data_IF_743583741787
#
_entry.id   IF_743583741787
#
_cell.length_a   1.000
_cell.length_b   1.000
_cell.length_c   1.000
_cell.angle_alpha   90.00
_cell.angle_beta   90.00
_cell.angle_gamma   90.00
#
_symmetry.space_group_name_H-M   'P 1'
#
loop_
_entity.id
_entity.type
_entity.pdbx_description
1 polymer ?
#
# COMPACT_ATOMS: atom_id res chain seq x y z
N UNK A 1 40.07 -14.71 35.70
CA UNK A 1 41.00 -13.38 35.80
C UNK A 1 41.23 -13.43 33.82
N UNK A 2 40.84 -12.58 33.15
CA UNK A 2 40.84 -11.89 31.94
C UNK A 2 40.60 -10.39 31.97
N UNK A 3 41.32 -9.69 31.92
CA UNK A 3 41.27 -8.56 31.30
C UNK A 3 40.82 -8.08 30.33
N UNK A 4 39.47 -7.42 30.04
CA UNK A 4 39.51 -6.90 29.25
C UNK A 4 39.39 -4.91 28.94
N UNK A 5 40.25 -4.59 28.20
CA UNK A 5 40.56 -3.45 28.18
C UNK A 5 39.45 -2.03 28.21
N UNK A 6 39.23 -1.87 28.70
CA UNK A 6 37.69 -0.16 28.69
C UNK A 6 39.42 0.68 27.92
N UNK A 7 38.78 0.99 27.04
CA UNK A 7 38.88 2.97 26.30
C UNK A 7 37.85 2.84 25.08
N UNK A 8 37.09 3.58 25.69
CA UNK A 8 36.10 4.52 24.52
C UNK A 8 36.78 6.32 25.08
N UNK A 9 37.32 7.31 24.50
CA UNK A 9 37.58 8.26 24.64
C UNK A 9 36.14 8.92 24.92
N UNK A 10 36.09 10.18 25.83
CA UNK A 10 35.67 11.68 25.98
C UNK A 10 36.19 12.21 24.11
N UNK A 11 34.75 12.50 23.65
CA UNK A 11 35.23 13.93 22.58
C UNK A 11 33.83 14.58 23.18
N UNK A 12 34.45 16.14 23.48
CA UNK A 12 33.39 16.91 23.85
C UNK A 12 32.59 17.27 22.72
N UNK A 13 31.53 17.64 23.47
CA UNK A 13 30.15 19.03 22.68
C UNK A 13 31.23 19.94 22.80
N UNK A 14 31.19 20.24 21.35
CA UNK A 14 30.40 22.03 21.24
C UNK A 14 30.58 22.15 19.35
N UNK A 15 28.87 22.17 19.39
CA UNK A 15 28.48 23.10 18.15
C UNK A 15 28.69 23.27 16.58
N UNK A 16 27.74 23.04 15.96
CA UNK A 16 27.75 23.68 14.64
C UNK A 16 26.13 23.44 14.59
N UNK A 17 25.25 24.39 14.62
CA UNK A 17 24.02 24.92 13.75
C UNK A 17 24.60 25.41 12.76
N UNK A 18 24.28 24.63 11.26
CA UNK A 18 24.06 24.95 9.92
C UNK A 18 23.28 24.76 9.27
N UNK A 19 22.03 25.50 8.92
CA UNK A 19 21.18 25.43 7.94
C UNK A 19 21.41 24.38 7.09
N UNK A 20 19.98 23.72 6.56
CA UNK A 20 19.92 22.41 5.62
C UNK A 20 18.95 23.05 4.55
N UNK A 21 19.53 23.81 4.30
CA UNK A 21 18.65 24.79 2.85
C UNK A 21 19.08 23.95 1.57
N UNK A 22 18.24 23.22 0.68
CA UNK A 22 17.64 22.91 -0.33
C UNK A 22 18.75 23.05 -1.67
N UNK A 23 19.53 21.91 -1.53
CA UNK A 23 19.83 21.32 -3.01
C UNK A 23 19.23 21.52 -4.23
N UNK A 24 18.61 22.42 -4.79
CA UNK A 24 18.10 22.03 -6.39
C UNK A 24 19.30 21.62 -7.45
N UNK A 25 19.48 21.11 -8.14
CA UNK A 25 20.40 20.82 -8.94
C UNK A 25 20.09 21.91 -9.88
N UNK A 26 20.48 23.02 -10.49
CA UNK A 26 20.77 23.98 -11.51
C UNK A 26 20.96 23.27 -12.48
N UNK A 27 20.63 22.29 -13.51
CA UNK A 27 20.52 22.15 -15.04
C UNK A 27 20.95 23.58 -15.29
N UNK A 28 22.53 23.83 -16.30
CA UNK A 28 22.65 24.43 -17.10
C UNK A 28 22.07 24.22 -17.99
N UNK A 29 21.59 25.23 -18.09
CA UNK A 29 20.68 25.27 -20.06
C UNK A 29 22.34 25.97 -20.98
N UNK A 30 22.54 24.74 -21.79
CA UNK A 30 23.76 25.46 -22.56
C UNK A 30 22.98 26.45 -23.87
N UNK A 31 23.18 27.44 -24.31
CA UNK A 31 22.57 28.66 -25.21
C UNK A 31 22.82 27.95 -26.36
N UNK A 32 22.33 26.60 -27.29
CA UNK A 32 22.09 26.77 -28.54
C UNK A 32 21.50 27.56 -29.41
N UNK A 33 22.20 28.55 -30.09
CA UNK A 33 21.15 29.28 -31.36
C UNK A 33 19.65 28.80 -31.15
N UNK A 34 19.03 29.97 -31.21
CA UNK A 34 17.53 29.20 -31.85
C UNK A 34 17.41 29.18 -33.27
N UNK A 35 17.12 28.05 -33.32
CA UNK A 35 16.02 27.96 -34.57
C UNK A 35 15.29 28.12 -34.51
N UNK A 36 14.41 28.79 -35.91
CA UNK A 36 13.11 29.34 -35.32
C UNK A 36 12.25 27.78 -35.49
N UNK A 37 11.45 28.25 -33.90
CA UNK A 37 9.97 27.48 -33.61
C UNK A 37 9.66 27.93 -34.31
N UNK A 38 9.19 26.21 -35.74
CA UNK A 38 7.92 26.64 -36.36
C UNK A 38 6.56 25.86 -35.41
N UNK A 39 5.54 26.54 -35.35
CA UNK A 39 5.05 26.54 -34.67
C UNK A 39 4.51 24.83 -33.87
N UNK A 40 4.87 24.47 -33.18
CA UNK A 40 4.69 23.33 -31.94
C UNK A 40 3.22 22.94 -32.10
N UNK A 41 2.94 22.79 -32.86
CA UNK A 41 1.31 22.03 -32.72
C UNK A 41 1.01 21.55 -31.38
N UNK A 42 0.59 22.08 -30.74
CA UNK A 42 0.27 21.33 -29.30
C UNK A 42 -0.93 20.35 -29.73
N UNK A 43 -0.62 18.85 -29.84
CA UNK A 43 -1.60 17.94 -30.74
C UNK A 43 -2.54 18.13 -29.53
N UNK A 44 -3.50 19.04 -29.51
CA UNK A 44 -4.85 18.86 -28.87
C UNK A 44 -6.01 17.80 -28.96
N UNK A 45 -5.10 16.78 -29.79
CA UNK A 45 -5.55 15.23 -30.24
C UNK A 45 -4.67 14.63 -28.59
N UNK A 46 -4.38 15.00 -28.20
CA UNK A 46 -3.75 14.36 -27.07
C UNK A 46 -4.44 15.29 -25.75
N UNK A 47 -5.41 15.57 -25.66
CA UNK A 47 -6.67 15.52 -24.67
C UNK A 47 -7.43 14.17 -24.61
N UNK A 48 -6.93 12.80 -23.90
CA UNK A 48 -7.46 11.74 -23.57
C UNK A 48 -8.44 12.08 -22.77
N UNK A 49 -9.83 11.60 -23.05
CA UNK A 49 -10.94 11.78 -22.89
C UNK A 49 -10.68 10.84 -21.07
N UNK A 50 -9.71 11.72 -20.14
CA UNK A 50 -9.46 11.16 -18.90
C UNK A 50 -11.00 10.74 -18.24
N UNK A 51 -11.31 9.66 -17.70
CA UNK A 51 -11.98 9.88 -16.51
C UNK A 51 -10.94 10.11 -15.25
N UNK A 52 -11.88 11.37 -14.86
CA UNK A 52 -10.88 12.47 -14.39
C UNK A 52 -11.60 12.14 -12.69
N UNK A 53 -11.19 10.96 -11.89
CA UNK A 53 -11.55 10.31 -10.57
C UNK A 53 -11.83 11.14 -9.55
N UNK A 54 -10.88 12.48 -9.55
CA UNK A 54 -10.85 13.38 -8.92
C UNK A 54 -12.01 14.04 -8.85
N UNK A 55 -13.21 14.40 -9.71
CA UNK A 55 -14.44 14.63 -9.62
C UNK A 55 -15.81 13.41 -9.12
N UNK A 56 -15.20 12.57 -8.95
CA UNK A 56 -15.86 11.51 -7.89
C UNK A 56 -15.95 11.73 -6.50
N UNK A 57 -17.13 11.80 -6.19
CA UNK A 57 -17.69 12.30 -4.79
C UNK A 57 -17.04 11.73 -3.19
N UNK A 58 -16.33 10.42 -3.80
CA UNK A 58 -15.55 9.76 -2.44
C UNK A 58 -14.39 10.26 -2.88
N UNK A 59 -14.14 10.57 -4.01
CA UNK A 59 -12.40 10.49 -4.00
C UNK A 59 -11.66 11.68 -4.10
N UNK A 60 -12.89 12.83 -4.14
CA UNK A 60 -12.62 14.10 -3.95
C UNK A 60 -12.43 14.32 -2.03
N UNK A 61 -13.14 13.54 -1.26
CA UNK A 61 -13.04 13.70 0.02
C UNK A 61 -12.05 13.06 0.52
N UNK A 62 -11.17 12.07 -0.32
CA UNK A 62 -9.76 11.90 -0.03
C UNK A 62 -8.78 12.50 0.00
N UNK A 63 -9.05 13.54 -1.58
CA UNK A 63 -8.05 14.70 -1.76
C UNK A 63 -8.51 15.69 -0.85
N UNK A 64 -9.52 15.93 -0.95
CA UNK A 64 -9.30 17.18 0.50
C UNK A 64 -8.98 17.12 2.01
N UNK A 65 -8.89 15.87 2.07
CA UNK A 65 -8.42 15.11 3.57
C UNK A 65 -6.99 15.33 2.76
N UNK A 66 -6.06 14.77 2.33
CA UNK A 66 -4.96 14.90 2.14
C UNK A 66 -4.02 16.27 2.15
N UNK A 67 -4.95 16.90 1.21
CA UNK A 67 -4.10 18.66 0.93
C UNK A 67 -5.19 19.18 2.23
N UNK A 68 -6.07 19.02 3.28
CA UNK A 68 -6.19 20.11 4.20
C UNK A 68 -7.24 21.04 3.38
N UNK A 69 -7.97 20.56 2.50
CA UNK A 69 -8.72 21.57 1.36
C UNK A 69 -7.88 22.97 1.14
N UNK A 70 -6.44 22.53 0.84
CA UNK A 70 -6.07 23.46 0.00
C UNK A 70 -5.76 23.25 -1.34
N UNK A 71 -6.93 24.83 -1.98
CA UNK A 71 -7.32 24.14 -3.24
C UNK A 71 -6.08 24.54 -4.37
N UNK A 72 -5.26 25.36 -3.71
CA UNK A 72 -3.86 25.41 -4.59
C UNK A 72 -2.75 23.92 -4.69
N UNK A 73 -2.63 23.38 -3.18
CA UNK A 73 -2.59 22.40 -3.13
C UNK A 73 -2.48 20.61 -3.88
N UNK A 74 -4.23 20.65 -4.17
CA UNK A 74 -5.17 20.37 -4.59
C UNK A 74 -5.26 20.09 -6.16
N UNK A 75 -4.89 21.53 -6.67
CA UNK A 75 -4.80 21.88 -8.04
C UNK A 75 -3.62 21.20 -8.56
N UNK A 76 -2.59 21.36 -7.80
CA UNK A 76 -1.55 21.34 -8.42
C UNK A 76 -1.19 19.48 -8.34
N UNK A 77 -1.58 18.37 -7.28
CA UNK A 77 -1.71 17.71 -7.58
C UNK A 77 -2.73 17.13 -8.39
N UNK A 78 -4.15 17.33 -8.79
CA UNK A 78 -4.42 16.68 -9.49
C UNK A 78 -3.90 16.74 -11.45
N UNK A 79 -3.10 17.85 -11.25
CA UNK A 79 -2.42 18.36 -12.54
C UNK A 79 -1.30 17.17 -12.99
N UNK A 80 -0.26 17.30 -11.81
CA UNK A 80 0.83 16.33 -11.63
C UNK A 80 0.13 14.57 -12.28
N UNK A 81 -0.99 14.13 -11.42
CA UNK A 81 -1.81 13.11 -11.31
C UNK A 81 -2.35 13.28 -12.94
N UNK A 82 -2.61 13.96 -14.04
CA UNK A 82 -3.05 13.86 -15.13
C UNK A 82 -1.63 14.25 -16.12
N UNK A 83 -0.46 14.19 -15.42
CA UNK A 83 0.61 14.58 -16.28
C UNK A 83 1.48 13.21 -16.33
N UNK A 84 1.06 12.53 -15.44
CA UNK A 84 1.95 11.01 -15.79
C UNK A 84 2.10 11.06 -16.86
N UNK A 85 3.38 9.87 -17.28
CA UNK A 85 3.33 9.98 -18.88
C UNK A 85 2.51 8.01 -19.08
N UNK A 86 2.97 7.88 -19.89
CA UNK A 86 2.51 6.60 -20.38
C UNK A 86 3.57 5.26 -20.52
N UNK A 87 5.02 5.93 -20.21
CA UNK A 87 6.04 5.03 -19.92
C UNK A 87 6.09 4.77 -18.43
N UNK A 88 5.30 5.66 -17.56
CA UNK A 88 4.90 4.76 -16.10
C UNK A 88 4.67 3.58 -16.04
N UNK A 89 3.83 3.12 -17.49
CA UNK A 89 3.08 1.59 -17.27
C UNK A 89 4.20 1.10 -17.61
N UNK A 90 5.61 0.81 -18.25
CA UNK A 90 6.70 0.07 -18.46
C UNK A 90 6.96 0.38 -17.22
N UNK A 91 7.68 1.29 -16.64
CA UNK A 91 7.99 1.42 -15.20
C UNK A 91 7.56 -0.02 -14.05
N UNK A 92 6.34 0.32 -14.10
CA UNK A 92 5.94 -0.84 -13.41
C UNK A 92 5.58 -1.88 -13.69
N UNK A 93 5.32 -2.15 -15.31
CA UNK A 93 5.40 -3.76 -15.31
C UNK A 93 7.10 -4.32 -15.08
N UNK A 94 8.00 -3.65 -15.31
CA UNK A 94 9.46 -3.44 -14.87
C UNK A 94 9.84 -4.17 -12.86
N UNK A 95 9.21 -3.19 -12.42
CA UNK A 95 9.53 -3.22 -11.12
C UNK A 95 8.00 -4.04 -10.45
N UNK A 96 7.42 -4.61 -11.30
CA UNK A 96 6.37 -6.15 -10.36
C UNK A 96 7.20 -7.28 -11.00
N UNK A 97 7.71 -6.87 -11.66
CA UNK A 97 9.23 -8.49 -12.61
C UNK A 97 10.02 -8.65 -11.75
N UNK A 98 10.90 -7.70 -11.02
CA UNK A 98 11.77 -7.62 -9.99
C UNK A 98 10.75 -7.70 -7.97
N UNK A 99 10.15 -7.02 -8.15
CA UNK A 99 9.00 -7.54 -6.99
C UNK A 99 7.85 -7.46 -6.78
N UNK A 100 7.41 -8.47 -7.01
CA UNK A 100 6.29 -9.16 -7.03
C UNK A 100 5.36 -8.98 -5.70
N UNK A 101 4.49 -8.38 -4.83
CA UNK A 101 3.72 -7.21 -4.08
C UNK A 101 3.83 -9.09 -3.02
N UNK A 102 3.17 -9.96 -3.47
CA UNK A 102 2.68 -11.08 -2.84
C UNK A 102 4.24 -12.05 -2.25
N UNK A 103 5.14 -11.74 -2.94
CA UNK A 103 6.57 -12.51 -1.96
C UNK A 103 7.20 -11.57 -1.10
N UNK A 104 7.07 -10.95 -0.63
CA UNK A 104 7.60 -9.80 0.46
C UNK A 104 8.93 -9.59 0.34
N UNK A 105 9.43 -9.20 1.23
CA UNK A 105 10.83 -8.42 1.50
C UNK A 105 11.86 -10.06 1.89
N UNK A 106 11.44 -11.36 2.20
CA UNK A 106 11.98 -12.20 2.48
C UNK A 106 13.23 -12.86 1.47
N UNK A 107 12.57 -12.26 0.19
CA UNK A 107 13.14 -12.63 -1.17
C UNK A 107 14.43 -11.43 -1.70
N UNK A 108 14.27 -10.71 -0.66
CA UNK A 108 15.34 -9.29 -1.04
C UNK A 108 16.57 -9.24 -0.27
N UNK A 109 16.64 -10.19 0.88
CA UNK A 109 17.92 -10.40 1.57
C UNK A 109 19.04 -10.98 1.70
N UNK A 110 19.18 -11.49 0.22
CA UNK A 110 20.10 -12.77 0.16
C UNK A 110 21.21 -11.75 -1.01
N UNK A 111 22.45 -11.23 -1.26
CA UNK A 111 23.34 -10.54 -1.55
C UNK A 111 23.60 -10.77 -3.36
N UNK A 112 22.75 -9.38 -3.90
CA UNK A 112 23.42 -9.64 -5.32
C UNK A 112 22.94 -8.47 -5.88
N UNK A 113 22.76 -7.97 -7.11
CA UNK A 113 22.43 -7.06 -8.21
C UNK A 113 20.72 -7.39 -7.93
N UNK A 114 20.31 -8.86 -7.72
CA UNK A 114 19.00 -8.73 -7.70
C UNK A 114 18.41 -8.39 -6.53
N UNK A 115 18.64 -7.54 -5.16
CA UNK A 115 18.71 -7.36 -4.26
C UNK A 115 18.43 -5.45 -4.72
N UNK A 116 19.71 -5.35 -5.12
CA UNK A 116 19.23 -3.93 -5.76
C UNK A 116 18.00 -3.60 -6.18
N UNK A 117 17.80 -4.43 -7.41
CA UNK A 117 16.78 -4.05 -8.45
C UNK A 117 15.69 -4.25 -7.82
N UNK A 118 15.71 -5.45 -6.64
CA UNK A 118 13.69 -5.60 -5.89
C UNK A 118 13.82 -4.26 -4.96
N UNK A 119 14.97 -4.10 -4.62
CA UNK A 119 14.43 -3.16 -3.34
C UNK A 119 14.03 -1.20 -4.12
N UNK A 120 14.66 -1.00 -5.16
CA UNK A 120 14.44 0.09 -6.48
C UNK A 120 13.51 -0.04 -6.87
N UNK A 121 12.53 -1.31 -7.24
CA UNK A 121 11.25 -1.47 -8.03
C UNK A 121 10.18 -1.67 -7.17
N UNK A 122 10.61 -2.29 -5.33
CA UNK A 122 9.82 -2.11 -4.31
C UNK A 122 9.18 -0.37 -4.17
N UNK A 123 10.60 0.50 -3.70
CA UNK A 123 10.19 2.22 -3.89
C UNK A 123 9.18 2.54 -4.90
N UNK A 124 10.02 1.95 -6.46
CA UNK A 124 8.98 2.19 -7.39
C UNK A 124 7.35 1.70 -7.19
N UNK A 125 7.01 0.96 -6.85
CA UNK A 125 5.47 0.61 -6.21
C UNK A 125 4.81 1.53 -5.09
N UNK A 126 5.63 1.61 -4.19
CA UNK A 126 5.67 2.10 -2.98
C UNK A 126 5.23 4.01 -3.23
N UNK A 127 5.98 4.42 -4.07
CA UNK A 127 5.88 5.80 -4.60
C UNK A 127 4.62 6.05 -5.39
N UNK A 128 4.32 4.60 -5.81
CA UNK A 128 3.26 5.17 -6.67
C UNK A 128 1.74 4.62 -6.38
N UNK A 129 1.74 4.00 -5.04
CA UNK A 129 0.97 4.15 -4.09
C UNK A 129 0.46 4.85 -3.35
N UNK A 130 1.60 5.69 -3.04
CA UNK A 130 1.43 6.95 -2.07
C UNK A 130 1.61 8.35 -2.55
N UNK A 131 2.20 8.10 -3.64
CA UNK A 131 1.79 9.65 -4.40
C UNK A 131 1.51 9.52 -5.49
N UNK A 132 1.35 8.70 -6.50
CA UNK A 132 0.71 8.23 -7.82
C UNK A 132 -0.76 8.02 -7.75
N UNK A 133 -1.52 7.50 -6.28
CA UNK A 133 -2.53 7.05 -6.54
C UNK A 133 -3.55 7.41 -7.07
N UNK A 134 -4.01 8.87 -7.36
CA UNK A 134 -5.22 8.78 -8.25
C UNK A 134 -5.07 7.86 -9.52
N UNK A 135 -4.14 8.63 -10.34
CA UNK A 135 -3.40 8.16 -11.34
C UNK A 135 -3.27 6.19 -11.41
N UNK A 136 -2.84 5.90 -10.41
CA UNK A 136 -3.04 4.17 -10.40
C UNK A 136 -4.54 4.02 -10.23
N UNK A 137 -5.60 4.45 -9.76
CA UNK A 137 -7.24 4.45 -9.76
C UNK A 137 -7.77 4.40 -11.26
N UNK A 138 -7.20 5.80 -12.20
CA UNK A 138 -7.39 6.37 -13.13
C UNK A 138 -6.90 4.98 -14.73
N UNK A 139 -5.97 4.49 -14.53
CA UNK A 139 -5.36 3.51 -14.93
C UNK A 139 -5.54 1.94 -14.44
N UNK A 140 -6.76 1.87 -13.73
CA UNK A 140 -6.97 0.53 -13.30
C UNK A 140 -6.96 -0.49 -14.25
N UNK A 141 -7.63 -0.37 -15.36
CA UNK A 141 -7.71 -1.01 -16.72
C UNK A 141 -6.26 -1.70 -17.12
N UNK A 142 -5.41 -1.11 -16.77
CA UNK A 142 -3.87 -1.57 -17.21
C UNK A 142 -3.50 -2.53 -15.85
N UNK A 143 -4.18 -2.64 -15.34
CA UNK A 143 -3.89 -3.04 -13.90
C UNK A 143 -4.37 -4.72 -13.99
N UNK A 144 -3.50 -5.74 -13.75
CA UNK A 144 -4.18 -7.31 -13.49
C UNK A 144 -3.39 -7.97 -12.03
N UNK A 145 -4.32 -8.49 -11.44
CA UNK A 145 -4.48 -8.87 -10.07
C UNK A 145 -4.48 -10.27 -10.43
N UNK A 146 -3.63 -11.20 -9.57
CA UNK A 146 -3.94 -12.73 -9.30
C UNK A 146 -4.35 -12.69 -7.97
N UNK A 147 -5.33 -13.93 -7.74
CA UNK A 147 -5.88 -14.50 -6.30
C UNK A 147 -4.13 -15.03 -5.93
N UNK A 148 -4.33 -14.44 -4.18
CA UNK A 148 -3.20 -14.34 -3.81
C UNK A 148 -4.18 -15.14 -2.24
N UNK A 149 -3.86 -16.46 -2.39
CA UNK A 149 -4.95 -17.15 -1.17
C UNK A 149 -3.45 -17.65 -0.02
N UNK A 150 -2.93 -17.05 0.42
CA UNK A 150 -1.27 -17.22 0.77
C UNK A 150 -1.21 -16.09 1.87
N UNK A 151 -0.96 -16.58 2.96
CA UNK A 151 -0.75 -15.21 3.70
C UNK A 151 1.04 -14.72 3.41
N UNK A 152 1.93 -14.44 4.49
CA UNK A 152 3.53 -14.20 4.33
C UNK A 152 3.99 -15.45 3.78
N UNK A 153 3.85 -16.79 3.97
CA UNK A 153 4.28 -17.84 3.99
C UNK A 153 3.68 -18.94 2.80
N UNK A 154 3.98 -19.11 1.49
CA UNK A 154 3.62 -20.46 0.79
C UNK A 154 3.42 -21.29 1.41
N UNK A 155 2.43 -21.93 1.82
CA UNK A 155 1.96 -23.22 2.36
C UNK A 155 1.69 -23.95 1.67
N UNK A 156 1.84 -25.52 1.63
CA UNK A 156 2.12 -26.61 0.54
C UNK A 156 0.19 -26.22 0.21
N UNK A 157 -0.05 -26.67 -1.00
CA UNK A 157 -1.77 -27.05 -1.59
C UNK A 157 -2.08 -27.92 -0.55
N UNK A 158 -3.20 -27.07 0.50
CA UNK A 158 -4.24 -27.90 1.71
C UNK A 158 -5.00 -28.00 0.45
N UNK A 159 -6.35 -28.91 1.27
CA UNK A 159 -7.69 -29.20 0.50
C UNK A 159 -8.56 -27.63 0.57
N UNK A 160 -8.22 -26.79 1.47
CA UNK A 160 -8.70 -25.22 1.70
C UNK A 160 -8.25 -24.20 0.34
N UNK A 161 -7.09 -24.94 0.02
CA UNK A 161 -6.49 -23.72 -1.24
C UNK A 161 -7.14 -24.18 -2.40
N UNK A 162 -7.19 -25.81 -2.58
CA UNK A 162 -7.82 -26.03 -3.26
C UNK A 162 -9.50 -25.45 -3.67
N UNK A 163 -9.63 -25.86 -2.87
CA UNK A 163 -11.46 -25.76 -2.80
C UNK A 163 -11.52 -23.70 -3.03
N UNK A 164 -10.96 -22.94 -2.35
CA UNK A 164 -10.66 -21.56 -2.92
C UNK A 164 -10.27 -21.65 -4.16
N UNK A 165 -9.42 -21.82 -5.01
CA UNK A 165 -8.70 -22.21 -6.35
C UNK A 165 -10.27 -22.47 -7.04
N UNK A 166 -10.70 -23.69 -6.67
CA UNK A 166 -12.26 -23.98 -7.34
C UNK A 166 -13.13 -22.98 -7.40
N UNK A 167 -13.54 -22.75 -6.19
CA UNK A 167 -14.64 -21.68 -6.25
C UNK A 167 -14.01 -19.98 -6.69
N UNK A 168 -12.88 -19.90 -7.00
CA UNK A 168 -12.71 -18.51 -7.86
C UNK A 168 -12.37 -18.80 -8.97
N UNK A 169 -12.23 -19.90 -9.46
CA UNK A 169 -12.26 -20.21 -11.43
C UNK A 169 -13.81 -20.48 -11.84
N UNK A 170 -14.47 -20.54 -10.79
CA UNK A 170 -16.28 -20.23 -11.34
C UNK A 170 -15.84 -18.84 -11.80
N UNK A 171 -15.63 -17.65 -11.07
CA UNK A 171 -15.98 -16.40 -11.10
C UNK A 171 -15.03 -16.02 -11.95
N UNK A 172 -13.81 -16.61 -12.00
CA UNK A 172 -12.21 -16.13 -13.19
C UNK A 172 -11.85 -17.11 -13.13
N UNK A 173 -12.36 -17.73 -14.62
CA UNK A 173 -11.17 -18.89 -15.22
C UNK A 173 -9.60 -18.48 -14.86
N UNK A 174 -9.20 -17.52 -15.25
CA UNK A 174 -7.62 -17.44 -15.15
C UNK A 174 -7.11 -16.81 -13.84
N UNK A 175 -8.25 -17.10 -12.67
CA UNK A 175 -7.94 -16.64 -11.57
C UNK A 175 -7.35 -14.82 -11.75
N UNK A 176 -7.63 -14.37 -12.02
CA UNK A 176 -7.18 -13.67 -12.67
C UNK A 176 -8.13 -12.29 -12.19
N UNK A 177 -7.99 -10.67 -11.80
CA UNK A 177 -8.90 -9.31 -12.06
C UNK A 177 -8.59 -8.78 -12.93
N UNK A 178 -9.25 -8.55 -13.93
CA UNK A 178 -8.81 -7.29 -14.75
C UNK A 178 -10.16 -6.31 -14.68
N UNK A 179 -9.86 -4.85 -14.60
CA UNK A 179 -11.17 -4.05 -14.85
C UNK A 179 -10.83 -3.41 -16.48
N UNK A 180 -12.23 -3.38 -16.83
CA UNK A 180 -12.31 -3.13 -18.00
C UNK A 180 -12.54 -1.03 -18.02
N UNK A 181 -13.00 -0.85 -16.80
CA UNK A 181 -13.57 0.98 -16.48
C UNK A 181 -13.29 0.86 -14.96
N UNK A 182 -12.97 1.86 -14.59
CA UNK A 182 -12.91 1.81 -13.19
C UNK A 182 -13.89 2.64 -13.08
N UNK A 183 -15.05 1.79 -12.29
CA UNK A 183 -16.12 2.20 -11.23
C UNK A 183 -16.56 2.67 -9.68
N UNK A 184 -16.01 3.63 -9.62
CA UNK A 184 -16.30 3.70 -7.81
C UNK A 184 -18.09 4.08 -7.68
N UNK A 185 -18.51 3.11 -6.79
CA UNK A 185 -19.89 2.94 -6.49
C UNK A 185 -19.95 3.81 -5.42
N UNK A 186 -19.66 2.94 -3.99
CA UNK A 186 -19.63 4.05 -3.00
C UNK A 186 -17.97 3.66 -2.07
N UNK A 187 -17.87 4.56 -1.15
CA UNK A 187 -16.59 4.65 -0.27
C UNK A 187 -16.76 4.64 1.12
N UNK A 188 -16.55 3.80 2.04
CA UNK A 188 -16.76 4.28 3.94
C UNK A 188 -15.17 4.46 4.16
N UNK A 189 -15.56 4.74 5.78
CA UNK A 189 -14.34 4.68 6.46
C UNK A 189 -14.64 4.39 7.51
N UNK A 190 -13.44 3.40 7.90
CA UNK A 190 -13.95 2.75 9.25
C UNK A 190 -12.58 3.00 10.18
N UNK A 191 -12.68 3.74 11.52
CA UNK A 191 -12.01 3.96 12.32
C UNK A 191 -11.60 2.85 13.11
N UNK A 192 -9.76 2.61 12.77
CA UNK A 192 -9.12 1.34 13.10
C UNK A 192 -9.46 1.52 14.83
N UNK A 193 -9.93 0.24 15.55
CA UNK A 193 -9.75 0.00 17.25
C UNK A 193 -8.39 -0.65 17.77
N UNK A 194 -7.51 0.23 18.47
CA UNK A 194 -6.73 -0.45 19.37
C UNK A 194 -5.70 -1.50 18.60
N UNK A 195 -5.12 -0.65 17.50
CA UNK A 195 -3.83 -0.98 16.90
C UNK A 195 -2.72 -0.44 16.99
N UNK A 196 -2.77 0.36 17.90
CA UNK A 196 -1.72 2.30 18.28
C UNK A 196 -1.01 1.78 19.77
N UNK A 197 -0.90 0.41 20.08
CA UNK A 197 0.52 0.39 20.68
C UNK A 197 1.68 0.88 20.56
N UNK A 198 2.02 2.27 21.19
CA UNK A 198 3.12 2.92 21.25
C UNK A 198 2.60 3.79 20.34
N UNK A 199 1.53 4.15 19.88
CA UNK A 199 0.84 5.12 18.48
C UNK A 199 1.74 6.39 18.07
N UNK A 200 2.35 5.63 17.03
CA UNK A 200 2.88 6.82 15.84
C UNK A 200 1.87 7.68 14.68
N UNK A 201 0.77 7.20 15.10
CA UNK A 201 -0.21 7.89 14.07
C UNK A 201 -1.12 8.15 14.74
N UNK A 202 -2.09 9.58 14.32
CA UNK A 202 -3.40 9.51 15.05
C UNK A 202 -4.40 9.83 14.01
N UNK A 203 -5.54 9.01 14.61
CA UNK A 203 -6.61 9.06 13.72
C UNK A 203 -6.60 7.63 12.83
N UNK A 204 -5.98 7.02 12.95
CA UNK A 204 -5.61 5.77 11.59
C UNK A 204 -7.01 5.04 11.42
N UNK A 205 -7.77 5.04 10.44
CA UNK A 205 -8.71 4.58 9.26
C UNK A 205 -8.68 3.68 8.28
N UNK A 206 -9.08 2.92 8.08
CA UNK A 206 -9.38 2.46 6.45
C UNK A 206 -10.51 3.20 5.65
N UNK A 207 -9.92 3.76 4.65
CA UNK A 207 -10.97 3.86 3.85
C UNK A 207 -11.20 2.66 2.56
N UNK A 208 -12.48 2.00 2.59
CA UNK A 208 -12.78 0.86 1.24
C UNK A 208 -13.51 1.65 0.27
N UNK A 209 -13.15 1.44 -0.71
CA UNK A 209 -13.93 2.09 -2.30
C UNK A 209 -14.27 0.68 -2.80
N UNK A 210 -15.41 1.26 -3.12
CA UNK A 210 -16.35 0.09 -3.78
C UNK A 210 -16.39 0.24 -5.01
N UNK A 211 -15.83 -0.90 -5.88
CA UNK A 211 -15.72 -0.94 -7.56
C UNK A 211 -16.67 -2.15 -7.78
N UNK A 212 -17.32 -1.33 -9.04
CA UNK A 212 -17.78 -2.79 -9.64
C UNK A 212 -18.85 -3.55 -9.01
N UNK A 213 -20.01 -3.15 -8.16
CA UNK A 213 -20.23 -3.57 -6.82
C UNK A 213 -19.92 -4.47 -5.81
N UNK A 214 -19.24 -5.24 -5.92
CA UNK A 214 -18.56 -6.58 -5.06
C UNK A 214 -16.86 -6.34 -4.91
N UNK A 215 -16.25 -5.26 -5.68
CA UNK A 215 -14.60 -5.83 -5.99
C UNK A 215 -14.39 -4.25 -4.79
N UNK A 216 -13.31 -4.41 -3.81
CA UNK A 216 -13.23 -3.35 -2.51
C UNK A 216 -11.64 -3.42 -2.78
N UNK A 217 -10.99 -2.00 -2.92
CA UNK A 217 -9.99 -1.68 -2.61
C UNK A 217 -9.97 -1.05 -1.57
N UNK A 218 -8.64 -0.85 -0.94
CA UNK A 218 -8.67 0.01 0.17
C UNK A 218 -7.26 0.94 0.51
N UNK A 219 -7.60 2.02 1.25
CA UNK A 219 -6.49 3.28 1.81
C UNK A 219 -6.50 3.34 3.43
N UNK A 220 -5.50 3.12 3.60
CA UNK A 220 -4.90 3.38 5.13
C UNK A 220 -5.07 4.86 5.18
N UNK A 221 -5.94 5.50 5.92
CA UNK A 221 -5.84 7.06 6.10
C UNK A 221 -5.28 7.66 7.61
N UNK A 222 -4.18 8.51 8.25
CA UNK A 222 -4.17 8.79 9.29
C UNK A 222 -3.54 10.01 9.66
N UNK A 223 -2.99 10.77 10.55
CA UNK A 223 -2.33 11.76 10.77
C UNK A 223 -1.03 11.31 11.43
N UNK A 224 0.50 11.85 11.16
CA UNK A 224 1.51 12.00 11.54
C UNK A 224 1.60 12.65 13.16
N UNK A 225 2.69 12.51 13.90
CA UNK A 225 2.44 13.08 14.74
C UNK A 225 2.89 14.68 14.20
N UNK A 226 3.11 15.37 13.84
CA UNK A 226 3.10 16.72 13.24
C UNK A 226 1.55 17.15 12.61
N UNK A 227 0.43 16.11 12.74
CA UNK A 227 -0.88 16.76 12.15
C UNK A 227 -0.85 16.62 10.72
N UNK A 228 0.29 15.75 10.29
CA UNK A 228 -0.04 15.90 8.70
C UNK A 228 -0.44 14.71 7.96
N UNK A 229 -1.46 14.72 6.87
CA UNK A 229 -2.71 13.88 6.09
C UNK A 229 -1.55 12.79 6.00
N UNK A 230 -2.28 11.55 5.81
CA UNK A 230 -1.41 10.61 5.34
C UNK A 230 -2.23 9.97 4.25
N UNK A 231 -2.17 9.38 3.41
CA UNK A 231 -2.56 8.18 2.98
C UNK A 231 -2.02 7.59 2.18
N UNK A 232 -2.15 5.95 1.88
CA UNK A 232 -1.53 5.03 0.76
C UNK A 232 -2.40 4.27 0.22
N UNK A 233 -2.69 3.82 -0.79
CA UNK A 233 -3.50 2.51 -1.29
C UNK A 233 -2.96 1.09 -0.97
N UNK A 234 -3.71 0.50 -0.97
CA UNK A 234 -3.42 -1.00 -0.76
C UNK A 234 -3.40 -1.46 -2.33
N UNK A 235 -2.59 -2.74 -2.52
CA UNK A 235 -2.17 -3.07 -3.87
C UNK A 235 -3.01 -4.25 -4.19
N UNK A 236 -3.99 -4.67 -2.89
CA UNK A 236 -5.28 -5.43 -2.81
C UNK A 236 -6.55 -5.17 -3.51
N UNK A 237 -7.07 -5.87 -3.93
CA UNK A 237 -8.71 -5.97 -4.63
C UNK A 237 -9.49 -7.17 -3.77
N UNK A 238 -9.93 -6.96 -3.11
CA UNK A 238 -11.13 -8.08 -2.55
C UNK A 238 -12.37 -8.23 -3.03
N UNK A 239 -12.78 -9.51 -3.35
CA UNK A 239 -13.76 -9.64 -3.78
C UNK A 239 -14.50 -10.86 -3.17
N UNK A 240 -15.92 -10.30 -3.10
CA UNK A 240 -17.03 -10.30 -2.01
C UNK A 240 -18.70 -11.12 -2.86
N UNK A 241 -18.40 -12.24 -3.37
CA UNK A 241 -19.05 -12.40 -4.43
C UNK A 241 -20.43 -12.90 -4.34
N UNK A 242 -20.74 -13.62 -2.72
CA UNK A 242 -21.71 -13.64 -2.24
C UNK A 242 -23.06 -12.58 -1.52
N UNK A 243 -22.01 -10.77 -1.59
CA UNK A 243 -22.75 -9.86 -1.06
C UNK A 243 -23.23 -9.03 -1.90
N UNK A 244 -24.48 -8.87 -1.82
CA UNK A 244 -25.59 -8.10 -3.44
C UNK A 244 -25.83 -6.75 -2.51
N UNK A 245 -25.33 -6.20 -1.38
CA UNK A 245 -25.75 -4.96 -1.14
C UNK A 245 -24.33 -4.22 -0.57
N UNK A 246 -24.44 -3.03 -0.88
CA UNK A 246 -23.42 -2.20 -0.34
C UNK A 246 -23.47 -2.47 1.02
N UNK A 247 -24.83 -2.27 2.23
CA UNK A 247 -24.70 -2.45 3.78
C UNK A 247 -23.88 -3.82 4.10
N UNK A 248 -24.41 -4.88 3.13
CA UNK A 248 -23.40 -6.08 3.53
C UNK A 248 -22.46 -6.06 3.47
N UNK A 249 -21.80 -5.18 2.08
CA UNK A 249 -20.01 -5.39 2.03
C UNK A 249 -19.77 -4.17 2.94
N UNK A 250 -20.02 -2.77 3.72
CA UNK A 250 -19.95 -2.24 4.66
C UNK A 250 -19.59 -3.53 5.89
N UNK A 251 -20.76 -4.03 6.47
CA UNK A 251 -20.91 -4.76 7.73
C UNK A 251 -19.91 -6.42 7.56
N UNK A 252 -19.33 -6.73 6.54
CA UNK A 252 -18.86 -7.73 6.12
C UNK A 252 -17.23 -7.24 6.27
N UNK A 253 -16.53 -6.07 5.75
CA UNK A 253 -15.59 -5.60 5.69
C UNK A 253 -15.10 -4.16 7.08
N UNK A 254 -16.20 -4.36 7.67
CA UNK A 254 -16.39 -4.17 9.14
C UNK A 254 -15.45 -5.40 9.89
N UNK A 255 -16.35 -6.33 9.69
CA UNK A 255 -16.13 -7.67 10.06
C UNK A 255 -14.50 -7.83 10.03
N UNK A 256 -14.04 -7.74 8.98
CA UNK A 256 -12.82 -8.04 8.39
C UNK A 256 -11.94 -7.71 8.93
N UNK A 257 -11.41 -6.61 9.04
CA UNK A 257 -10.57 -5.41 9.97
C UNK A 257 -10.73 -5.53 11.17
N UNK A 258 -11.81 -5.93 12.00
CA UNK A 258 -11.83 -6.01 13.48
C UNK A 258 -11.18 -7.41 13.48
N UNK A 259 -11.03 -8.56 12.46
CA UNK A 259 -10.18 -9.63 12.45
C UNK A 259 -9.17 -9.62 12.46
N UNK A 260 -8.74 -8.63 11.48
CA UNK A 260 -7.06 -8.35 12.00
C UNK A 260 -6.83 -7.46 12.77
N UNK A 261 -7.86 -6.39 13.61
CA UNK A 261 -7.01 -6.02 14.66
C UNK A 261 -7.62 -6.96 15.53
N UNK A 262 -8.44 -8.10 15.92
CA UNK A 262 -7.85 -9.13 16.68
C UNK A 262 -6.70 -9.84 16.67
N UNK A 263 -6.20 -10.40 15.77
CA UNK A 263 -5.12 -11.62 15.15
C UNK A 263 -3.80 -10.34 15.58
N UNK A 264 -3.95 -9.10 15.31
CA UNK A 264 -2.79 -7.99 15.73
C UNK A 264 -2.44 -8.32 17.02
N UNK A 265 -3.64 -8.01 17.96
CA UNK A 265 -3.57 -8.11 19.32
C UNK A 265 -3.16 -9.32 20.20
N UNK A 266 -3.44 -10.66 19.11
CA UNK A 266 -2.24 -12.15 19.69
C UNK A 266 -1.47 -11.65 19.70
N UNK A 267 -1.37 -11.65 18.20
CA UNK A 267 0.46 -11.61 17.90
C UNK A 267 1.41 -11.18 18.47
N UNK A 268 0.57 -10.08 19.11
CA UNK A 268 1.96 -9.02 19.95
C UNK A 268 1.94 -9.17 21.52
N UNK A 269 0.23 -10.29 22.15
CA UNK A 269 0.21 -11.09 23.27
C UNK A 269 1.30 -12.09 23.62
N UNK A 270 1.38 -12.94 21.99
CA UNK A 270 1.87 -14.35 21.96
C UNK A 270 3.55 -13.59 22.30
N UNK A 271 3.78 -13.12 21.10
CA UNK A 271 4.93 -12.43 21.48
C UNK A 271 5.39 -12.19 22.97
N UNK A 272 5.20 -11.12 23.81
CA UNK A 272 5.34 -10.66 24.98
C UNK A 272 5.55 -11.76 25.62
N UNK A 273 4.53 -13.14 25.67
CA UNK A 273 4.73 -14.37 26.44
C UNK A 273 5.80 -14.94 26.06
N UNK A 274 6.14 -15.34 24.86
CA UNK A 274 7.80 -15.58 24.17
C UNK A 274 8.33 -15.60 25.10
N UNK A 275 8.63 -13.61 24.98
CA UNK A 275 9.93 -13.10 25.35
C UNK A 275 9.91 -13.45 27.04
N UNK A 276 8.58 -14.26 27.72
CA UNK A 276 8.50 -13.77 29.04
C UNK A 276 9.15 -15.53 29.54
N UNK A 277 8.66 -16.54 28.59
CA UNK A 277 9.68 -17.62 29.00
C UNK A 277 10.97 -17.76 28.67
N UNK A 278 11.23 -16.80 27.66
CA UNK A 278 12.81 -17.14 27.09
C UNK A 278 13.80 -16.59 27.94
N UNK A 279 13.51 -15.36 28.31
CA UNK A 279 14.34 -14.21 29.08
C UNK A 279 13.63 -13.52 29.99
N UNK A 280 13.33 -14.00 31.41
CA UNK A 280 12.82 -13.15 32.49
C UNK A 280 13.27 -11.89 32.44
N UNK A 281 14.62 -11.74 32.20
CA UNK A 281 15.16 -10.33 32.29
C UNK A 281 14.57 -9.45 30.95
N UNK A 282 14.08 -10.11 30.10
CA UNK A 282 13.85 -9.38 28.98
C UNK A 282 12.81 -8.19 29.09
N UNK A 283 13.36 -6.75 28.38
CA UNK A 283 12.37 -5.34 28.33
C UNK A 283 11.26 -5.85 27.71
N UNK A 284 10.14 -6.32 27.90
CA UNK A 284 8.88 -6.55 26.91
C UNK A 284 8.34 -5.42 26.49
N UNK A 285 8.73 -3.66 26.76
CA UNK A 285 8.40 -2.92 25.99
C UNK A 285 9.02 -2.62 24.94
N UNK A 286 10.08 -3.13 25.03
CA UNK A 286 10.68 -3.13 23.50
C UNK A 286 10.22 -4.09 22.48
N UNK A 287 9.07 -4.94 22.76
CA UNK A 287 7.33 -5.80 21.96
C UNK A 287 7.03 -4.63 21.33
N UNK A 288 6.31 -3.56 22.37
CA UNK A 288 5.74 -2.40 21.71
C UNK A 288 6.16 -1.06 20.46
N UNK A 289 7.65 -1.35 20.80
CA UNK A 289 8.38 -0.49 19.59
C UNK A 289 8.26 -1.56 18.24
N UNK A 290 8.16 -2.90 18.32
CA UNK A 290 7.73 -3.87 17.25
C UNK A 290 6.40 -3.79 16.70
N UNK A 291 5.89 -3.83 17.47
CA UNK A 291 4.35 -3.89 17.43
C UNK A 291 3.57 -2.66 17.13
N UNK A 292 3.92 -1.25 16.46
CA UNK A 292 2.91 -0.36 16.44
C UNK A 292 2.59 -0.19 14.85
N UNK A 293 1.39 0.81 15.47
CA UNK A 293 0.98 0.96 14.10
C UNK A 293 1.59 1.55 12.81
N UNK A 294 2.65 2.31 13.33
CA UNK A 294 3.91 2.05 11.66
C UNK A 294 4.15 1.16 11.03
N UNK A 295 4.61 0.10 12.13
CA UNK A 295 4.29 -1.31 11.41
C UNK A 295 3.34 -2.43 10.47
N UNK A 296 1.95 -1.84 11.50
CA UNK A 296 0.73 -2.43 10.90
C UNK A 296 0.30 -1.93 9.62
N UNK A 297 0.55 -0.34 9.04
CA UNK A 297 0.42 -0.13 7.67
C UNK A 297 1.53 -0.11 6.87
N UNK A 298 2.70 -1.31 7.34
CA UNK A 298 3.65 -0.73 5.96
C UNK A 298 3.53 -1.27 5.25
N UNK A 299 3.62 -0.76 3.84
CA UNK A 299 3.38 -1.20 2.85
C UNK A 299 3.75 -2.28 2.29
N UNK A 300 3.66 -3.46 1.53
CA UNK A 300 4.37 -4.85 1.51
C UNK A 300 4.49 -6.07 2.66
N UNK A 301 3.91 -5.17 3.39
CA UNK A 301 4.35 -6.12 5.19
C UNK A 301 3.89 -7.15 4.76
N UNK A 302 5.01 -8.38 5.24
CA UNK A 302 4.58 -10.17 5.08
C UNK A 302 4.12 -9.96 6.38
N UNK A 303 3.64 -9.16 7.75
CA UNK A 303 2.73 -9.56 8.50
C UNK A 303 1.28 -8.90 8.32
N UNK A 304 1.23 -8.32 7.57
CA UNK A 304 -0.42 -7.59 7.05
C UNK A 304 -0.56 -9.05 5.96
N UNK A 305 0.41 -9.20 5.19
CA UNK A 305 -0.34 -10.39 4.07
C UNK A 305 -1.05 -11.60 5.42
N UNK A 306 0.20 -11.95 6.29
CA UNK A 306 -0.72 -13.17 7.14
C UNK A 306 -1.91 -12.66 7.52
N UNK A 307 -1.96 -11.56 8.52
CA UNK A 307 -3.35 -11.07 8.71
C UNK A 307 -4.22 -11.00 8.26
N UNK A 308 -4.49 -10.64 7.09
CA UNK A 308 -5.12 -10.49 6.44
C UNK A 308 -6.02 -11.93 5.87
N UNK A 309 -5.08 -12.64 5.28
CA UNK A 309 -4.72 -14.10 5.01
C UNK A 309 -6.19 -14.73 6.19
N UNK A 310 -5.22 -15.17 7.50
CA UNK A 310 -5.97 -15.36 8.38
C UNK A 310 -7.25 -14.66 8.43
N UNK A 311 -7.29 -13.51 8.64
CA UNK A 311 -9.09 -13.07 9.09
C UNK A 311 -9.82 -13.80 7.98
N UNK A 312 -9.37 -13.52 6.61
CA UNK A 312 -10.25 -14.50 5.31
C UNK A 312 -10.53 -16.09 5.90
N UNK A 313 -9.85 -16.69 6.14
CA UNK A 313 -9.76 -17.69 6.68
C UNK A 313 -11.09 -18.09 7.85
N UNK A 314 -10.89 -16.99 8.88
CA UNK A 314 -11.74 -16.87 9.59
C UNK A 314 -13.01 -16.82 9.78
N UNK A 315 -13.32 -15.67 8.33
CA UNK A 315 -14.21 -15.47 8.07
C UNK A 315 -15.12 -16.12 6.97
N UNK A 316 -14.22 -17.22 6.36
CA UNK A 316 -14.72 -18.30 5.91
C UNK A 316 -15.31 -18.79 6.63
N UNK A 317 -15.46 -19.32 8.23
CA UNK A 317 -16.12 -19.97 8.55
C UNK A 317 -17.17 -19.87 8.99
N UNK A 318 -17.47 -18.57 9.22
CA UNK A 318 -18.88 -17.72 9.34
C UNK A 318 -19.82 -17.45 7.78
N UNK A 319 -19.30 -18.31 7.11
CA UNK A 319 -19.88 -18.30 5.39
C UNK A 319 -19.32 -17.03 5.16
N UNK A 320 -19.11 -16.41 4.93
CA UNK A 320 -18.35 -14.82 4.18
C UNK A 320 -17.40 -14.94 3.39
N UNK A 321 -18.12 -15.25 2.25
CA UNK A 321 -16.44 -15.16 1.18
C UNK A 321 -16.04 -14.16 0.84
N UNK A 322 -14.67 -13.83 1.06
CA UNK A 322 -13.60 -12.70 1.12
C UNK A 322 -12.41 -13.33 0.01
N UNK A 323 -12.21 -13.07 -1.57
CA UNK A 323 -11.13 -13.59 -1.59
C UNK A 323 -10.15 -12.39 -2.46
N UNK A 324 -9.12 -12.45 -1.63
CA UNK A 324 -8.18 -11.50 -1.99
C UNK A 324 -7.10 -11.85 -3.58
N UNK A 325 -7.05 -10.73 -4.11
CA UNK A 325 -6.11 -10.68 -5.31
C UNK A 325 -5.09 -9.54 -5.19
N UNK A 326 -3.75 -9.86 -5.32
CA UNK A 326 -2.89 -8.91 -5.22
C UNK A 326 -2.57 -8.78 -6.89
N UNK A 327 -1.82 -7.42 -6.90
CA UNK A 327 -1.37 -6.48 -7.94
C UNK A 327 -0.37 -7.36 -8.36
N UNK A 328 -0.33 -8.06 -9.98
CA UNK A 328 1.22 -9.06 -10.21
C UNK A 328 1.22 -8.83 -11.72
N UNK A 329 0.44 -7.76 -12.88
CA UNK A 329 0.68 -7.63 -14.10
C UNK A 329 0.19 -5.96 -14.34
N UNK A 330 1.23 -5.67 -15.39
CA UNK A 330 0.66 -4.14 -15.74
C UNK A 330 0.74 -4.24 -17.30
N UNK A 331 -0.24 -4.12 -18.37
CA UNK A 331 -0.77 -4.32 -19.54
C UNK A 331 0.40 -3.37 -20.16
N UNK A 332 1.11 -3.52 -20.58
CA UNK A 332 2.34 -3.09 -21.60
C UNK A 332 1.72 -2.81 -22.72
N UNK A 333 1.40 -1.91 -23.56
CA UNK A 333 0.78 -1.60 -25.29
C UNK A 333 2.07 -1.59 -25.96
#
# INVERSE_FOLDING_TARGET
>A
MIFFMKKSLKINLSLSLISLCSIFPLVACQTTKAKSLSSLKLNKDSLYTKHNLSENVHIKKIIDFKFKNDETLIKNFINNQNNIVDSKINELASALTWYPPFRGDSAIDNGSLYAEFSRKSKNVLIETIKNDWLWFLNNLKNMEFVLNSYGEFYKDIDNKNKEELEAVSQYFPNITIKFNETKIIDAFEYKLPNVNYNAQFKDLSVIFIILDANKVIKFYKYLDQEDQPNIFLQTDVFFLPKISTIDGLKTTLISFENKICEMWNQYLVDEINYWKNVDPTYDYNQVYTTFNDAKYVLPFSGLNRELNYEAIQALKEEEKEIYRFTWRFVDVK
#
